data_IF_739087259094
#
_entry.id   IF_739087259094
#
_cell.length_a   1.000
_cell.length_b   1.000
_cell.length_c   1.000
_cell.angle_alpha   90.00
_cell.angle_beta   90.00
_cell.angle_gamma   90.00
#
_symmetry.space_group_name_H-M   'P 1'
#
loop_
_entity.id
_entity.type
_entity.pdbx_description
1 polymer ?
#
# COMPACT_ATOMS: atom_id res chain seq x y z
N UNK A 1 17.82 3.89 -3.98
CA UNK A 1 16.91 3.28 -3.60
C UNK A 1 17.06 2.97 -1.65
N UNK A 2 16.67 3.61 -1.19
CA UNK A 2 16.51 3.36 0.25
C UNK A 2 16.80 2.23 1.33
N UNK A 3 16.09 1.00 0.46
CA UNK A 3 15.49 -0.25 1.66
C UNK A 3 15.62 -1.08 0.38
N UNK A 4 16.37 -1.56 -0.93
CA UNK A 4 16.04 -1.98 -2.04
C UNK A 4 14.72 -2.91 -2.27
N UNK A 5 13.73 -2.05 -2.03
CA UNK A 5 11.96 -2.25 -2.32
C UNK A 5 11.74 -1.19 -3.27
N UNK A 6 10.60 -0.80 -4.14
CA UNK A 6 9.20 -0.76 -4.84
C UNK A 6 8.38 -0.43 -3.86
N UNK A 7 7.69 -0.02 -4.07
CA UNK A 7 7.64 1.89 -4.43
C UNK A 7 8.68 2.89 -3.38
N UNK A 8 8.95 3.64 -4.81
CA UNK A 8 10.02 4.88 -3.91
C UNK A 8 9.33 6.37 -4.69
N UNK A 9 8.97 7.22 -3.76
CA UNK A 9 8.69 8.48 -4.59
C UNK A 9 9.91 9.54 -4.39
N UNK A 10 9.99 10.05 -5.06
CA UNK A 10 11.60 11.09 -5.23
C UNK A 10 11.24 12.87 -5.15
N UNK A 11 10.93 13.51 -4.23
CA UNK A 11 10.74 14.89 -4.05
C UNK A 11 11.39 15.83 -3.69
N UNK A 12 12.19 16.63 -4.50
CA UNK A 12 13.28 17.56 -4.93
C UNK A 12 14.87 17.04 -4.14
N UNK A 13 14.92 15.88 -5.27
CA UNK A 13 16.37 15.15 -4.79
C UNK A 13 15.90 13.96 -2.96
N UNK A 14 14.95 14.40 -2.19
CA UNK A 14 14.63 13.57 -1.10
C UNK A 14 13.72 12.34 -1.83
N UNK A 15 14.28 10.96 -1.18
CA UNK A 15 13.73 9.69 -1.70
C UNK A 15 12.41 9.31 0.09
N UNK A 16 11.10 9.22 -0.64
CA UNK A 16 10.22 8.48 0.44
C UNK A 16 9.81 7.26 0.33
N UNK A 17 10.63 6.02 0.49
CA UNK A 17 10.23 5.11 0.27
C UNK A 17 8.95 4.49 1.05
N UNK A 18 8.10 2.93 0.63
CA UNK A 18 6.91 2.58 1.38
C UNK A 18 6.08 3.38 0.54
N UNK A 19 4.64 2.21 0.27
CA UNK A 19 3.46 3.22 -0.45
C UNK A 19 2.98 3.51 0.51
N UNK A 20 2.78 3.00 1.54
CA UNK A 20 1.44 3.66 2.75
C UNK A 20 1.86 5.17 2.65
N UNK A 21 3.47 5.70 3.32
CA UNK A 21 3.90 6.81 3.88
C UNK A 21 3.76 7.72 2.49
N UNK A 22 3.66 7.32 1.06
CA UNK A 22 3.78 7.73 -0.47
C UNK A 22 2.47 8.36 -0.43
N UNK A 23 1.49 7.22 0.35
CA UNK A 23 -0.06 7.28 -0.22
C UNK A 23 -0.66 8.61 0.99
N UNK A 24 -0.13 8.59 1.99
CA UNK A 24 -0.13 9.13 3.28
C UNK A 24 -0.37 10.89 3.00
N UNK A 25 1.12 11.04 2.35
CA UNK A 25 2.28 12.43 1.86
C UNK A 25 1.60 12.77 0.99
N UNK A 26 0.94 12.40 -0.34
CA UNK A 26 0.41 12.84 -1.20
C UNK A 26 -0.90 13.45 -1.20
N UNK A 27 -1.88 11.92 -0.22
CA UNK A 27 -2.88 12.71 0.33
C UNK A 27 -3.50 13.47 0.97
N UNK A 28 -2.15 13.96 1.98
CA UNK A 28 -2.49 15.26 2.91
C UNK A 28 -1.85 16.58 1.70
N UNK A 29 -0.70 16.47 1.17
CA UNK A 29 -0.14 17.09 0.65
C UNK A 29 -1.77 18.06 -0.69
N UNK A 30 -2.77 16.92 -1.31
CA UNK A 30 -3.63 17.73 -2.04
C UNK A 30 -5.18 17.27 -1.38
N UNK A 31 -5.01 17.48 0.06
CA UNK A 31 -6.36 17.57 0.57
C UNK A 31 -7.74 16.66 0.48
N UNK A 32 -6.35 14.95 0.61
CA UNK A 32 -7.60 13.81 0.41
C UNK A 32 -7.15 12.91 1.85
N UNK A 33 -6.61 13.83 2.76
CA UNK A 33 -6.33 13.04 3.83
C UNK A 33 -8.00 13.17 4.70
N UNK A 34 -8.76 13.78 4.84
CA UNK A 34 -9.87 13.48 5.53
C UNK A 34 -9.90 15.44 6.06
N UNK A 35 -11.00 15.98 6.50
CA UNK A 35 -10.98 17.49 6.60
C UNK A 35 -10.62 17.26 8.27
N UNK A 36 -10.46 16.09 9.22
CA UNK A 36 -10.40 16.37 10.46
C UNK A 36 -9.48 15.13 11.03
N UNK A 37 -8.93 14.96 12.17
CA UNK A 37 -8.28 13.74 12.41
C UNK A 37 -9.07 12.54 12.87
N UNK A 38 -10.30 12.75 12.87
CA UNK A 38 -11.32 11.51 12.98
C UNK A 38 -11.43 10.61 11.46
N UNK A 39 -11.75 11.90 10.52
CA UNK A 39 -12.29 11.25 9.21
C UNK A 39 -10.52 10.90 8.85
N UNK A 40 -9.35 11.06 9.10
CA UNK A 40 -8.09 10.75 8.73
C UNK A 40 -8.04 9.10 9.53
N UNK A 41 -8.72 9.40 10.78
CA UNK A 41 -8.04 7.88 11.43
C UNK A 41 -9.22 7.05 10.86
N UNK A 42 -10.38 6.92 10.21
CA UNK A 42 -11.16 6.12 9.87
C UNK A 42 -10.75 5.82 8.50
N UNK A 43 -10.13 6.73 7.77
CA UNK A 43 -9.19 6.43 6.27
C UNK A 43 -8.61 5.69 6.86
N UNK A 44 -7.24 5.86 7.78
CA UNK A 44 -6.70 4.85 7.99
C UNK A 44 -6.64 3.63 8.95
N UNK A 45 -7.40 3.71 9.20
CA UNK A 45 -8.26 2.05 9.66
C UNK A 45 -8.95 1.53 8.33
N UNK A 46 -9.56 1.76 7.45
CA UNK A 46 -9.99 1.17 6.42
C UNK A 46 -8.80 0.69 5.97
N UNK A 47 -7.57 1.79 5.24
CA UNK A 47 -6.57 1.29 5.09
C UNK A 47 -5.84 0.48 5.84
N UNK A 48 -5.65 0.04 6.81
CA UNK A 48 -5.70 -1.23 7.48
C UNK A 48 -6.41 -2.49 7.40
N UNK A 49 -7.60 -2.29 7.26
CA UNK A 49 -8.32 -3.10 6.47
C UNK A 49 -7.86 -3.80 5.75
N UNK A 50 -7.80 -2.99 4.58
CA UNK A 50 -7.38 -3.65 3.31
C UNK A 50 -5.82 -4.35 3.30
N UNK A 51 -4.94 -3.72 3.76
CA UNK A 51 -3.92 -4.43 3.93
C UNK A 51 -3.88 -6.08 4.91
N UNK A 52 -4.91 -6.02 5.61
CA UNK A 52 -4.54 -6.85 6.28
C UNK A 52 -5.64 -8.54 5.37
N UNK A 53 -6.43 -7.91 4.25
CA UNK A 53 -7.57 -8.52 3.00
C UNK A 53 -5.99 -9.00 2.47
N UNK A 54 -5.22 -8.09 2.00
CA UNK A 54 -4.17 -8.30 1.12
C UNK A 54 -3.18 -9.14 1.19
N UNK A 55 -2.39 -9.06 2.33
CA UNK A 55 -2.36 -10.81 3.38
C UNK A 55 -2.56 -11.57 3.05
N UNK A 56 -4.16 -12.03 3.82
CA UNK A 56 -4.89 -13.07 3.70
C UNK A 56 -5.02 -13.33 2.14
N UNK A 57 -5.29 -12.82 1.26
CA UNK A 57 -5.43 -13.14 -0.11
C UNK A 57 -4.24 -13.71 -0.93
N UNK A 58 -3.01 -13.14 -0.06
CA UNK A 58 -1.38 -13.11 -0.66
C UNK A 58 -1.26 -14.24 -1.87
N UNK A 59 -0.89 -15.48 -1.16
CA UNK A 59 -0.85 -17.13 -1.91
C UNK A 59 -2.05 -16.71 -3.04
N UNK A 60 -3.14 -16.69 -2.89
CA UNK A 60 -4.26 -16.59 -3.67
C UNK A 60 -3.78 -15.57 -5.13
N UNK A 61 -3.86 -14.42 -4.52
CA UNK A 61 -3.19 -13.23 -5.95
C UNK A 61 -2.39 -13.67 -6.72
N UNK A 62 -1.00 -13.90 -6.06
CA UNK A 62 -0.06 -14.16 -6.47
C UNK A 62 -0.10 -15.68 -8.18
N UNK A 63 -0.85 -16.83 -7.32
CA UNK A 63 -1.39 -17.50 -8.41
C UNK A 63 -1.85 -17.13 -9.35
N UNK A 64 -2.89 -16.15 -9.24
CA UNK A 64 -4.01 -15.65 -10.35
C UNK A 64 -3.63 -14.56 -10.96
N UNK A 65 -2.44 -14.56 -10.41
CA UNK A 65 -2.09 -13.36 -11.81
C UNK A 65 -0.13 -13.99 -12.02
N UNK A 66 -0.07 -15.58 -11.97
CA UNK A 66 0.94 -16.16 -12.84
C UNK A 66 2.03 -16.15 -12.30
N UNK A 67 1.97 -15.79 -11.23
CA UNK A 67 3.59 -15.19 -10.74
C UNK A 67 3.88 -16.72 -9.33
N UNK A 68 3.14 -17.20 -9.06
CA UNK A 68 3.55 -18.76 -8.70
C UNK A 68 2.84 -19.28 -9.42
N UNK A 69 3.00 -20.92 -9.11
CA UNK A 69 2.27 -21.74 -10.05
C UNK A 69 1.50 -22.22 -8.70
N UNK A 70 0.02 -22.54 -9.07
CA UNK A 70 -0.80 -22.96 -8.28
C UNK A 70 -1.20 -24.57 -8.36
N UNK A 71 -1.66 -25.31 -6.69
CA UNK A 71 -1.71 -26.46 -6.68
C UNK A 71 -1.97 -27.43 -8.02
N UNK A 72 -1.20 -28.17 -8.41
CA UNK A 72 -1.43 -29.63 -9.71
C UNK A 72 -2.71 -30.06 -8.87
N UNK A 73 -4.23 -29.78 -8.85
CA UNK A 73 -5.22 -30.53 -8.47
C UNK A 73 -5.26 -31.59 -10.21
N UNK A 74 -5.03 -32.85 -9.01
CA UNK A 74 -5.01 -34.09 -10.43
C UNK A 74 -6.48 -34.66 -10.76
#
# INVERSE_FOLDING_TARGET
MPFGKVPVLEIDGVMLPESRAIGIYLAKKFGLAGTDDMEFAQIEALMGYFEDFVKEIQSWFYVAIGYQQGDQVF
#
